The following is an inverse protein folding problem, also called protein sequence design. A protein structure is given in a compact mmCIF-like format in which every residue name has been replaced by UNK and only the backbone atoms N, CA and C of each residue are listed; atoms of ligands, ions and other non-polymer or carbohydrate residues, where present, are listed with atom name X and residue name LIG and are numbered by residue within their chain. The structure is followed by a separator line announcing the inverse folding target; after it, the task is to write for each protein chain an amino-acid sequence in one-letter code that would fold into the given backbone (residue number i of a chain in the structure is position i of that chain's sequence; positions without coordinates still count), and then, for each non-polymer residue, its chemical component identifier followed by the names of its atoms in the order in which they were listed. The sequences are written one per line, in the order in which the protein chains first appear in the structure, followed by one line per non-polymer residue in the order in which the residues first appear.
data_IF_524767623448
#
_entry.id   IF_524767623448
#
_cell.length_a   1.000
_cell.length_b   1.000
_cell.length_c   1.000
_cell.angle_alpha   90.00
_cell.angle_beta   90.00
_cell.angle_gamma   90.00
#
_symmetry.space_group_name_H-M   'P 1'
#
loop_
_entity.id
_entity.type
_entity.pdbx_description
1 polymer ?
#
# COMPACT_ATOMS: atom_id res chain seq x y z
N UNK A 1 4.31 20.03 27.71
CA UNK A 1 3.86 19.19 27.87
C UNK A 1 5.06 18.16 26.60
N UNK A 2 5.33 17.48 26.76
CA UNK A 2 6.56 16.44 26.18
C UNK A 2 5.99 16.44 24.93
N UNK A 3 7.24 16.73 24.00
CA UNK A 3 7.04 16.13 22.57
C UNK A 3 6.62 14.32 22.56
N UNK A 4 4.92 13.99 21.97
CA UNK A 4 5.19 12.79 22.00
C UNK A 4 5.92 12.21 20.39
N UNK A 5 6.89 12.77 20.11
CA UNK A 5 7.90 12.21 19.01
C UNK A 5 8.92 12.29 19.72
N UNK A 6 9.39 12.90 20.74
CA UNK A 6 11.21 13.14 21.20
C UNK A 6 11.50 11.55 21.26
N UNK A 7 11.07 10.61 21.62
CA UNK A 7 11.81 8.99 21.28
C UNK A 7 11.63 8.31 20.31
N UNK A 8 11.15 8.61 19.01
CA UNK A 8 11.16 7.92 17.71
C UNK A 8 12.58 7.69 17.13
N UNK A 9 12.66 6.92 16.63
CA UNK A 9 14.11 6.72 15.83
C UNK A 9 14.27 7.14 14.99
N UNK A 10 15.35 7.10 14.86
CA UNK A 10 15.94 7.98 13.24
C UNK A 10 16.00 7.11 12.52
N UNK A 11 15.40 6.96 10.85
CA UNK A 11 15.88 6.37 10.05
C UNK A 11 17.68 6.93 9.02
N UNK A 12 18.63 6.14 9.34
CA UNK A 12 19.42 6.30 8.35
C UNK A 12 19.64 6.31 6.74
N UNK A 13 19.99 7.18 5.68
CA UNK A 13 20.02 6.64 4.84
C UNK A 13 21.25 7.37 3.75
N UNK A 14 21.60 7.00 2.61
CA UNK A 14 23.03 7.69 1.90
C UNK A 14 22.38 8.97 1.73
N UNK A 15 21.34 9.49 1.79
CA UNK A 15 20.68 11.22 1.61
C UNK A 15 20.76 11.91 3.45
N UNK A 16 21.12 11.11 4.26
CA UNK A 16 21.02 11.52 5.59
C UNK A 16 20.12 11.00 6.44
N UNK A 17 20.16 11.79 7.40
CA UNK A 17 19.12 11.26 9.33
C UNK A 17 17.60 11.68 8.69
N UNK A 18 16.79 10.72 8.60
CA UNK A 18 15.18 11.30 8.77
C UNK A 18 14.74 10.93 9.56
N UNK A 19 14.16 12.22 10.34
CA UNK A 19 13.04 11.61 11.59
C UNK A 19 11.39 10.96 10.98
N UNK A 20 11.68 9.69 12.21
CA UNK A 20 10.52 9.13 11.84
C UNK A 20 9.55 9.84 12.56
N UNK A 21 8.09 9.45 12.20
CA UNK A 21 6.68 10.18 12.65
C UNK A 21 6.45 8.79 13.17
N UNK A 22 5.45 8.79 13.92
CA UNK A 22 3.93 7.54 14.02
C UNK A 22 3.10 7.85 13.67
N UNK A 23 2.16 7.27 13.24
CA UNK A 23 0.66 7.26 12.37
C UNK A 23 0.67 6.40 13.14
N UNK A 24 -0.72 6.42 13.98
CA UNK A 24 -1.84 5.42 14.73
C UNK A 24 -3.08 4.94 14.12
N UNK A 25 -3.31 3.51 13.15
CA UNK A 25 -4.42 3.42 12.23
C UNK A 25 -5.58 3.01 13.51
N UNK A 26 -6.65 2.82 13.48
CA UNK A 26 -7.46 2.63 14.35
C UNK A 26 -8.92 2.04 13.80
N UNK A 27 -9.30 0.74 13.90
CA UNK A 27 -10.41 0.33 13.50
C UNK A 27 -10.82 -1.12 14.00
N UNK A 28 -12.12 -1.60 13.92
CA UNK A 28 -12.53 -2.30 14.86
C UNK A 28 -11.97 -2.57 16.33
N UNK A 29 -11.32 -1.99 17.07
CA UNK A 29 -11.36 -2.23 18.21
C UNK A 29 -9.65 -2.47 18.82
N UNK A 30 -8.97 -2.27 17.18
CA UNK A 30 -7.73 -2.49 17.06
C UNK A 30 -6.92 -1.52 16.33
N UNK A 31 -5.78 -1.13 17.20
CA UNK A 31 -4.28 -0.35 16.93
C UNK A 31 -2.90 -0.83 16.22
N UNK A 32 -3.02 -0.41 14.97
CA UNK A 32 -1.72 -0.62 14.08
C UNK A 32 -0.95 0.88 14.27
N UNK A 33 0.41 1.04 15.16
CA UNK A 33 1.37 1.83 15.36
C UNK A 33 2.48 1.60 13.55
N UNK A 34 2.62 2.96 12.84
CA UNK A 34 3.01 2.71 11.28
C UNK A 34 4.36 3.77 11.88
N UNK A 35 5.72 3.62 11.32
CA UNK A 35 6.52 4.62 11.62
C UNK A 35 6.81 5.26 10.02
N UNK A 36 6.89 6.24 9.59
CA UNK A 36 6.76 7.30 8.44
C UNK A 36 8.10 8.59 8.33
N UNK A 37 8.61 8.70 6.92
CA UNK A 37 9.45 10.05 7.33
C UNK A 37 8.28 11.60 7.21
N UNK A 38 7.14 11.05 6.79
CA UNK A 38 6.33 12.06 6.84
C UNK A 38 4.52 11.65 5.95
N UNK A 39 3.83 12.44 5.92
CA UNK A 39 2.31 11.91 5.75
C UNK A 39 2.22 13.28 4.20
N UNK A 40 1.88 12.86 2.90
CA UNK A 40 1.82 12.76 2.00
C UNK A 40 -0.33 13.27 2.39
N UNK A 41 -0.82 13.98 3.26
CA UNK A 41 -2.41 14.06 3.75
C UNK A 41 -3.11 15.24 2.16
N UNK A 42 -1.77 16.40 2.06
CA UNK A 42 -2.53 17.40 0.71
C UNK A 42 -1.70 17.05 -0.58
N UNK A 43 -2.76 18.10 -1.24
CA UNK A 43 -2.04 18.01 -2.59
C UNK A 43 -0.62 18.81 -2.67
N UNK A 44 -0.82 19.79 -1.89
CA UNK A 44 0.35 20.97 -1.83
C UNK A 44 1.89 19.55 -1.14
N UNK A 45 1.55 19.30 -0.06
CA UNK A 45 2.31 17.84 0.56
C UNK A 45 2.88 17.33 -0.88
N UNK A 46 1.95 16.71 -1.45
CA UNK A 46 2.48 16.20 -2.73
C UNK A 46 2.85 16.37 -3.84
N UNK A 47 2.98 18.02 -4.28
CA UNK A 47 3.16 18.40 -5.50
C UNK A 47 4.63 18.74 -4.70
N UNK A 48 5.02 19.25 -3.57
CA UNK A 48 6.32 19.74 -2.87
C UNK A 48 7.15 18.04 -2.99
N UNK A 49 6.55 17.30 -2.94
CA UNK A 49 7.33 15.80 -2.66
C UNK A 49 7.55 15.71 -4.14
N UNK A 50 7.36 15.82 -5.28
CA UNK A 50 7.10 15.44 -6.86
C UNK A 50 7.81 16.31 -7.27
N UNK A 51 7.67 17.66 -6.98
CA UNK A 51 8.39 18.98 -7.22
C UNK A 51 9.95 18.91 -6.97
N UNK A 52 10.42 18.49 -5.43
CA UNK A 52 11.45 18.70 -4.99
C UNK A 52 12.47 17.41 -5.49
N UNK A 53 12.83 17.19 -6.64
CA UNK A 53 13.57 16.36 -7.39
C UNK A 53 15.32 16.52 -6.86
N UNK A 54 15.39 17.95 -6.20
CA UNK A 54 16.54 17.88 -5.82
C UNK A 54 16.94 17.33 -3.73
N UNK A 55 15.59 17.13 -3.28
CA UNK A 55 16.08 16.11 -1.96
C UNK A 55 15.18 14.92 -1.80
N UNK A 56 16.44 14.19 -2.08
CA UNK A 56 16.08 12.74 -1.76
C UNK A 56 15.32 12.02 -0.83
N UNK A 57 13.85 12.87 -0.78
CA UNK A 57 13.38 12.26 -0.21
C UNK A 57 12.52 11.09 -0.22
N UNK A 58 12.75 9.38 0.16
CA UNK A 58 12.52 8.37 -0.33
C UNK A 58 11.22 7.71 0.04
N UNK A 59 10.21 8.39 -1.79
CA UNK A 59 8.75 8.52 -1.79
C UNK A 59 8.13 6.95 -1.08
N UNK A 60 9.11 6.25 -1.34
CA UNK A 60 8.38 4.58 -0.38
C UNK A 60 8.81 4.86 1.26
N UNK A 61 9.23 5.44 1.85
CA UNK A 61 8.96 5.28 3.29
C UNK A 61 8.32 6.68 3.97
N UNK A 62 7.58 7.16 2.83
CA UNK A 62 6.16 8.06 3.42
C UNK A 62 5.08 7.95 3.60
N UNK A 63 4.43 8.08 4.38
CA UNK A 63 3.03 7.47 3.92
C UNK A 63 1.98 8.46 3.50
N UNK A 64 1.39 7.56 2.11
CA UNK A 64 0.40 7.66 1.51
C UNK A 64 -1.28 8.03 1.78
N UNK A 65 -2.09 8.61 1.62
CA UNK A 65 -3.57 8.36 1.96
C UNK A 65 -4.13 7.03 1.40
N UNK A 66 -3.76 6.39 0.47
CA UNK A 66 -4.01 5.53 -0.44
C UNK A 66 -3.79 4.25 0.56
N UNK A 67 -2.51 4.42 0.96
CA UNK A 67 -2.09 3.04 1.83
C UNK A 67 -3.30 3.21 3.46
N UNK A 68 -3.46 4.36 3.97
CA UNK A 68 -4.24 4.18 4.58
C UNK A 68 -5.73 3.72 4.73
N UNK A 69 -6.39 4.18 3.51
CA UNK A 69 -7.81 3.72 2.98
C UNK A 69 -7.54 2.54 2.83
N UNK A 70 -7.01 2.11 2.37
CA UNK A 70 -6.69 0.25 1.60
C UNK A 70 -6.62 -0.61 3.29
N UNK A 71 -5.75 0.27 4.45
CA UNK A 71 -5.60 -0.63 5.44
C UNK A 71 -6.91 -1.11 6.64
N UNK A 72 -7.78 0.44 6.40
CA UNK A 72 -8.91 0.92 6.57
C UNK A 72 -9.77 -0.35 5.79
N UNK A 73 -10.03 -0.55 4.76
CA UNK A 73 -11.45 -1.59 3.94
C UNK A 73 -10.36 -3.09 4.39
N UNK A 74 -9.26 -3.04 4.31
CA UNK A 74 -8.85 -4.64 4.93
C UNK A 74 -9.31 -5.33 6.22
N UNK A 75 -9.23 -3.61 7.51
CA UNK A 75 -9.24 -4.43 8.85
C UNK A 75 -11.04 -4.37 8.98
N UNK A 76 -12.15 -4.08 8.22
CA UNK A 76 -13.48 -4.27 7.69
C UNK A 76 -13.53 -5.66 7.51
N UNK A 77 -12.74 -6.41 6.78
CA UNK A 77 -12.62 -7.40 5.67
C UNK A 77 -11.76 -8.62 6.52
N UNK A 78 -11.92 -8.66 7.84
CA UNK A 78 -11.49 -9.42 8.65
C UNK A 78 -11.10 -10.99 7.93
N UNK A 79 -12.68 -11.33 7.69
CA UNK A 79 -13.01 -13.07 7.42
C UNK A 79 -12.60 -13.41 6.30
N UNK A 80 -12.04 -12.57 5.29
CA UNK A 80 -11.47 -12.61 3.83
C UNK A 80 -10.33 -12.51 3.73
N UNK A 81 -9.49 -12.26 5.11
CA UNK A 81 -7.59 -12.47 4.72
C UNK A 81 -7.67 -13.53 5.68
N UNK A 82 -8.43 -14.13 6.79
CA UNK A 82 -7.87 -15.12 7.39
C UNK A 82 -7.76 -16.22 6.86
N UNK A 83 -6.15 -16.51 7.04
CA UNK A 83 -6.01 -18.13 6.14
C UNK A 83 -5.44 -17.83 4.97
N UNK A 84 -5.20 -16.51 4.52
CA UNK A 84 -5.21 -16.42 2.93
C UNK A 84 -3.58 -16.19 2.37
N UNK A 85 -3.48 -16.08 1.07
CA UNK A 85 -1.87 -15.43 1.11
C UNK A 85 -2.13 -14.19 0.04
N UNK A 86 -1.37 -13.18 0.62
CA UNK A 86 -1.42 -11.86 0.04
C UNK A 86 -0.03 -11.47 -0.26
N UNK A 87 -0.11 -10.90 -1.83
CA UNK A 87 0.99 -9.90 -2.55
C UNK A 87 0.77 -8.21 -2.17
N UNK A 88 1.58 -7.99 -1.86
CA UNK A 88 1.68 -6.42 -2.00
C UNK A 88 2.65 -6.33 -2.57
N UNK A 89 2.13 -5.37 -3.49
CA UNK A 89 2.83 -4.39 -4.36
C UNK A 89 3.17 -2.78 -4.01
N UNK A 90 4.50 -2.86 -4.21
CA UNK A 90 4.57 -1.18 -3.72
C UNK A 90 4.88 -0.83 -2.12
N UNK A 91 4.99 -1.97 -1.37
CA UNK A 91 4.63 -1.63 0.04
C UNK A 91 5.24 -0.80 1.00
N UNK A 92 5.81 0.41 0.55
CA UNK A 92 6.14 1.42 1.00
C UNK A 92 6.61 1.37 2.80
N UNK A 93 5.61 1.83 3.66
CA UNK A 93 5.52 1.70 4.64
C UNK A 93 5.42 0.56 5.50
N UNK A 94 4.08 -0.60 4.53
CA UNK A 94 4.18 -1.68 4.86
C UNK A 94 2.69 -1.96 5.81
N UNK A 95 2.19 -0.42 5.88
CA UNK A 95 0.47 -0.21 6.92
C UNK A 95 -0.47 -1.47 6.14
N UNK A 96 -0.91 -1.77 4.61
CA UNK A 96 -2.10 -2.63 4.22
C UNK A 96 -1.43 -3.92 4.53
N UNK A 97 -0.19 -4.10 4.43
CA UNK A 97 0.01 -5.86 4.03
C UNK A 97 0.26 -5.77 5.96
N UNK A 98 0.54 -5.29 6.69
CA UNK A 98 1.10 -5.32 8.34
C UNK A 98 -0.51 -5.98 8.76
N UNK A 99 -1.63 -4.53 8.45
CA UNK A 99 -2.76 -5.34 8.50
C UNK A 99 -3.51 -6.09 8.29
N UNK A 100 -3.26 -6.99 6.89
CA UNK A 100 -3.70 -8.21 6.78
C UNK A 100 -3.04 -9.88 7.27
N UNK A 101 -1.81 -9.44 7.45
CA UNK A 101 -1.11 -9.89 8.36
C UNK A 101 -1.52 -9.96 10.13
N UNK A 102 -1.80 -9.27 10.77
CA UNK A 102 -2.42 -9.34 11.98
C UNK A 102 -4.04 -10.10 12.17
N UNK A 103 -4.78 -9.98 10.75
CA UNK A 103 -5.70 -10.45 10.62
C UNK A 103 -5.49 -12.22 10.38
N UNK A 104 -4.12 -12.67 10.22
CA UNK A 104 -3.70 -14.22 9.93
C UNK A 104 -3.68 -14.70 8.56
N UNK A 105 -3.51 -13.44 7.88
CA UNK A 105 -2.95 -13.69 6.39
C UNK A 105 -1.77 -14.06 6.01
N UNK A 106 -1.06 -14.70 5.07
CA UNK A 106 0.28 -14.75 4.95
C UNK A 106 0.48 -13.88 4.01
N UNK A 107 1.52 -13.34 4.51
CA UNK A 107 1.70 -11.70 3.73
C UNK A 107 3.28 -11.52 2.84
N UNK A 108 3.75 -11.80 1.84
CA UNK A 108 4.67 -10.94 0.73
C UNK A 108 4.52 -9.45 0.60
N UNK A 109 5.45 -8.80 1.18
CA UNK A 109 5.40 -7.39 0.77
C UNK A 109 6.64 -7.44 -0.05
N UNK A 110 6.06 -6.50 -1.08
CA UNK A 110 7.40 -6.25 -2.32
C UNK A 110 7.50 -4.58 -2.76
N UNK A 111 8.53 -4.11 -2.59
CA UNK A 111 9.49 -3.06 -3.32
C UNK A 111 10.38 -2.61 -4.11
N UNK A 112 10.88 -1.90 -4.62
CA UNK A 112 11.87 -1.64 -5.68
C UNK A 112 12.89 -0.84 -4.77
N UNK A 113 12.49 -0.33 -3.42
CA UNK A 113 13.67 0.18 -2.37
C UNK A 113 13.49 -0.85 -1.54
N UNK A 114 15.09 -0.81 -1.66
CA UNK A 114 15.27 -1.79 -0.25
C UNK A 114 14.96 -0.64 1.47
N UNK A 115 15.37 0.71 1.03
CA UNK A 115 14.69 1.23 2.64
C UNK A 115 13.61 1.12 3.01
N UNK A 116 12.40 0.97 2.03
CA UNK A 116 10.95 0.92 2.28
C UNK A 116 11.00 -0.61 2.61
N UNK A 117 11.92 -1.66 2.30
CA UNK A 117 11.39 -3.03 3.03
C UNK A 117 11.96 -2.82 3.98
N UNK A 118 12.86 -2.42 4.34
CA UNK A 118 13.75 -2.41 6.32
C UNK A 118 12.65 -1.71 6.71
N UNK A 119 11.65 -0.43 6.26
CA UNK A 119 11.24 0.32 7.17
C UNK A 119 9.68 -0.74 7.51
N UNK A 120 9.50 -1.54 6.30
CA UNK A 120 8.15 -2.66 6.31
C UNK A 120 8.11 -3.45 7.56
N UNK A 121 9.49 -3.83 7.55
CA UNK A 121 10.56 -5.32 8.85
C UNK A 121 9.87 -4.56 10.13
N UNK A 122 10.76 -3.41 10.23
CA UNK A 122 10.63 -2.52 11.82
C UNK A 122 9.53 -2.16 11.84
N UNK A 123 8.27 -2.00 10.61
CA UNK A 123 6.88 -1.69 11.23
C UNK A 123 5.83 -3.02 11.95
N UNK A 124 6.28 -4.06 10.93
CA UNK A 124 5.95 -5.23 11.13
C UNK A 124 6.27 -5.43 12.33
N UNK A 125 7.67 -6.10 12.96
CA UNK A 125 8.01 -6.09 14.44
C UNK A 125 7.26 -5.48 15.37
N UNK A 126 6.90 -4.29 15.13
CA UNK A 126 6.52 -3.06 16.28
C UNK A 126 4.73 -3.29 16.05
N UNK A 127 4.17 -3.89 15.35
CA UNK A 127 2.79 -4.60 15.25
C UNK A 127 2.54 -6.18 15.05
N UNK A 128 4.10 -6.53 15.99
CA UNK A 128 3.85 -8.03 16.41
C UNK A 128 3.87 -9.33 15.23
N UNK A 129 3.93 -8.75 13.98
CA UNK A 129 4.14 -9.73 13.16
C UNK A 129 5.59 -9.41 12.37
N UNK A 130 6.14 -10.81 12.40
CA UNK A 130 7.58 -11.25 11.81
C UNK A 130 7.41 -11.85 11.26
N UNK A 131 6.44 -12.71 10.79
CA UNK A 131 6.09 -13.65 9.78
C UNK A 131 6.44 -13.22 8.01
N UNK A 132 6.04 -11.50 8.28
CA UNK A 132 5.65 -11.21 6.91
C UNK A 132 7.23 -11.42 5.98
N UNK A 133 6.91 -12.00 4.58
CA UNK A 133 8.16 -12.37 4.57
C UNK A 133 8.76 -11.02 2.90
N UNK A 134 9.55 -10.28 2.80
CA UNK A 134 9.72 -9.18 2.23
C UNK A 134 11.34 -9.56 1.16
N UNK A 135 10.72 -8.78 -0.24
CA UNK A 135 11.22 -8.87 -1.47
C UNK A 135 11.61 -7.87 -2.24
N UNK A 136 13.10 -7.85 -2.75
CA UNK A 136 13.38 -6.35 -3.22
C UNK A 136 12.80 -6.95 -4.85
N UNK A 137 11.80 -6.43 -4.82
CA UNK A 137 11.30 -6.36 -6.39
C UNK A 137 11.02 -5.36 -7.63
N UNK A 138 11.48 -5.38 -8.66
CA UNK A 138 11.05 -3.92 -9.61
C UNK A 138 9.98 -4.65 -10.56
N UNK A 139 8.97 -3.83 -10.92
CA UNK A 139 7.72 -4.26 -11.81
C UNK A 139 7.98 -4.69 -13.07
N UNK A 140 9.09 -4.18 -13.98
CA UNK A 140 9.49 -3.98 -15.11
C UNK A 140 10.35 -4.96 -15.30
N UNK A 141 10.70 -6.27 -14.35
CA UNK A 141 11.80 -7.26 -14.28
C UNK A 141 11.31 -8.06 -13.19
N UNK A 142 10.06 -8.34 -13.12
CA UNK A 142 9.10 -9.32 -12.07
C UNK A 142 9.55 -10.46 -11.88
N UNK A 143 10.07 -11.51 -11.20
CA UNK A 143 10.38 -12.50 -11.25
C UNK A 143 9.91 -13.26 -10.18
N UNK A 144 8.54 -13.20 -9.30
CA UNK A 144 8.00 -14.02 -8.33
C UNK A 144 6.81 -14.45 -8.72
N UNK A 145 7.04 -15.85 -8.41
CA UNK A 145 6.52 -17.11 -9.34
C UNK A 145 5.27 -17.55 -8.24
N UNK A 146 5.07 -17.30 -6.97
CA UNK A 146 4.21 -17.45 -6.47
C UNK A 146 2.55 -17.16 -6.99
N UNK A 147 1.51 -17.13 -6.53
CA UNK A 147 0.14 -17.06 -6.72
C UNK A 147 -0.72 -16.98 -4.87
N UNK A 148 -1.40 -15.64 -5.43
CA UNK A 148 -1.89 -15.23 -4.01
C UNK A 148 -3.25 -15.37 -4.57
N UNK A 149 -3.89 -15.51 -2.92
CA UNK A 149 -6.00 -15.17 -3.09
C UNK A 149 -5.79 -13.30 -3.16
N UNK A 150 -5.01 -12.85 -2.57
CA UNK A 150 -5.07 -11.66 -3.10
C UNK A 150 -4.27 -10.67 -3.24
N UNK A 151 -4.23 -10.02 -4.34
CA UNK A 151 -2.79 -9.08 -4.85
C UNK A 151 -3.40 -7.55 -4.42
N UNK A 152 -2.76 -6.92 -3.07
CA UNK A 152 -2.72 -5.68 -2.94
C UNK A 152 -1.77 -4.49 -2.93
N UNK A 153 -2.37 -3.11 -3.60
CA UNK A 153 -1.27 -2.07 -3.79
C UNK A 153 -1.88 -0.99 -3.54
N UNK A 154 -1.49 0.26 -2.26
CA UNK A 154 -1.74 1.78 -2.52
C UNK A 154 -0.95 2.47 -3.39
N UNK A 155 -1.58 3.71 -3.75
CA UNK A 155 -1.05 4.19 -4.91
C UNK A 155 -0.02 3.93 -5.20
N UNK A 156 -0.06 2.90 -6.55
CA UNK A 156 0.59 2.24 -7.75
C UNK A 156 0.33 2.31 -8.49
N UNK A 157 -1.15 3.41 -9.16
CA UNK A 157 -1.42 3.43 -10.57
C UNK A 157 -1.13 4.79 -11.24
N UNK A 158 -0.01 5.54 -10.60
CA UNK A 158 0.33 6.67 -10.57
C UNK A 158 1.32 6.94 -12.23
N UNK A 159 1.26 5.92 -13.17
CA UNK A 159 2.55 6.03 -14.15
C UNK A 159 1.65 5.01 -15.10
N UNK A 160 0.97 5.29 -16.19
CA UNK A 160 0.31 4.71 -17.05
C UNK A 160 1.43 3.59 -18.00
N UNK A 161 2.58 4.00 -18.34
CA UNK A 161 3.74 3.16 -18.41
C UNK A 161 4.11 2.25 -17.70
N UNK A 162 3.71 1.91 -16.56
CA UNK A 162 3.56 1.03 -15.32
C UNK A 162 2.04 0.11 -15.71
N UNK A 163 1.25 0.27 -16.23
CA UNK A 163 0.20 -0.70 -16.01
C UNK A 163 0.17 -1.75 -17.47
N UNK A 164 0.61 -2.06 -18.08
CA UNK A 164 1.15 -2.93 -19.00
C UNK A 164 2.05 -4.19 -17.70
N UNK A 165 3.17 -3.42 -17.06
CA UNK A 165 3.93 -4.78 -15.96
C UNK A 165 2.89 -4.85 -15.02
N UNK A 166 1.56 -4.35 -14.59
CA UNK A 166 1.06 -4.80 -13.60
C UNK A 166 0.09 -5.78 -13.54
N UNK A 167 -0.38 -5.33 -14.67
CA UNK A 167 -1.55 -6.20 -15.67
C UNK A 167 -0.75 -7.61 -15.84
N UNK A 168 0.58 -8.01 -16.29
CA UNK A 168 1.35 -8.75 -16.53
C UNK A 168 1.30 -9.53 -15.03
N UNK A 169 1.67 -8.88 -13.93
CA UNK A 169 1.73 -9.31 -12.82
C UNK A 169 0.28 -10.08 -11.95
N UNK A 170 -0.96 -9.54 -12.52
CA UNK A 170 -1.84 -9.82 -11.90
C UNK A 170 -2.33 -10.98 -12.49
N UNK A 171 -2.11 -10.75 -14.05
CA UNK A 171 -2.21 -12.94 -14.87
C UNK A 171 -1.59 -13.18 -14.21
N UNK A 172 0.14 -13.19 -13.65
CA UNK A 172 0.80 -14.38 -13.15
C UNK A 172 0.45 -14.74 -11.79
N UNK A 173 0.54 -13.72 -11.12
CA UNK A 173 0.56 -13.99 -9.18
C UNK A 173 -1.19 -14.00 -9.03
N UNK A 174 -2.22 -14.21 -9.69
CA UNK A 174 -3.44 -14.09 -8.62
C UNK A 174 -3.63 -15.47 -8.92
N UNK A 175 -3.96 -16.33 -7.76
CA UNK A 175 -4.79 -17.26 -7.99
C UNK A 175 -6.10 -17.68 -8.66
N UNK A 176 -6.58 -18.72 -8.18
CA UNK A 176 -7.61 -19.05 -9.10
C UNK A 176 -8.65 -19.02 -7.94
N UNK A 177 -9.68 -18.08 -7.93
CA UNK A 177 -10.64 -17.28 -7.34
C UNK A 177 -10.08 -16.41 -6.34
N UNK A 178 -8.94 -15.80 -6.54
CA UNK A 178 -8.07 -15.00 -6.34
C UNK A 178 -8.96 -13.57 -6.37
N UNK A 179 -8.57 -12.43 -5.90
CA UNK A 179 -8.92 -10.92 -5.93
C UNK A 179 -7.79 -9.80 -5.64
N UNK A 180 -7.88 -8.76 -6.54
CA UNK A 180 -7.20 -7.50 -6.77
C UNK A 180 -8.13 -6.62 -5.53
N UNK A 181 -7.04 -6.09 -4.78
CA UNK A 181 -7.42 -4.65 -4.15
C UNK A 181 -6.67 -3.86 -3.93
N UNK A 182 -6.92 -2.42 -4.82
CA UNK A 182 -6.09 -1.35 -5.19
C UNK A 182 -6.49 -0.24 -4.87
N UNK A 183 -5.96 0.85 -4.29
CA UNK A 183 -6.26 2.18 -3.79
C UNK A 183 -5.17 3.19 -4.87
N UNK A 184 -6.59 4.66 -4.47
CA UNK A 184 -6.09 5.27 -5.74
C UNK A 184 -7.14 6.69 -5.23
N UNK A 185 -6.12 7.79 -5.07
CA UNK A 185 -7.26 9.00 -5.16
C UNK A 185 -7.63 9.25 -6.76
N UNK A 186 -8.70 9.09 -7.02
CA UNK A 186 -9.19 8.91 -8.73
C UNK A 186 -8.55 9.57 -9.96
N UNK A 187 -7.11 9.38 -9.75
CA UNK A 187 -6.33 9.92 -11.02
C UNK A 187 -6.75 9.13 -12.27
N UNK A 188 -6.78 10.47 -13.27
CA UNK A 188 -7.51 9.91 -14.55
C UNK A 188 -7.04 8.62 -15.14
N UNK A 189 -5.55 8.47 -15.07
CA UNK A 189 -5.04 7.22 -16.05
C UNK A 189 -5.81 6.38 -15.08
N UNK A 190 -5.81 5.83 -13.74
CA UNK A 190 -6.41 4.81 -12.81
C UNK A 190 -8.04 4.41 -13.21
N UNK A 191 -8.48 5.57 -13.43
CA UNK A 191 -10.11 5.41 -14.03
C UNK A 191 -9.79 5.03 -15.40
N UNK A 192 -8.97 5.13 -16.05
CA UNK A 192 -8.98 4.52 -17.18
C UNK A 192 -8.36 3.15 -17.55
N UNK A 193 -7.85 2.41 -16.74
CA UNK A 193 -7.30 1.29 -16.46
C UNK A 193 -8.65 0.50 -16.21
N UNK A 194 -9.13 0.87 -14.53
CA UNK A 194 -10.72 0.25 -14.46
C UNK A 194 -11.24 0.15 -15.38
N UNK A 195 -11.47 1.31 -16.38
CA UNK A 195 -12.83 1.52 -17.37
C UNK A 195 -12.07 0.15 -18.27
N UNK A 196 -10.56 0.00 -19.20
CA UNK A 196 -10.36 -0.61 -19.74
C UNK A 196 -10.54 -2.66 -19.29
N UNK A 197 -10.28 -2.32 -18.07
CA UNK A 197 -10.52 -4.06 -17.38
C UNK A 197 -12.05 -4.30 -17.70
N UNK A 198 -12.86 -3.22 -17.52
CA UNK A 198 -14.46 -3.18 -17.48
C UNK A 198 -14.60 -4.11 -18.87
N UNK A 199 -14.00 -3.36 -19.74
CA UNK A 199 -14.13 -3.89 -21.09
C UNK A 199 -13.42 -5.73 -21.77
N UNK A 200 -12.84 -5.59 -20.84
CA UNK A 200 -12.44 -6.89 -20.94
C UNK A 200 -13.18 -8.18 -19.73
N UNK A 201 -14.33 -7.68 -18.83
CA UNK A 201 -15.37 -8.55 -18.75
C UNK A 201 -14.63 -8.83 -16.95
N UNK A 202 -13.70 -8.08 -16.73
CA UNK A 202 -13.38 -7.83 -15.23
C UNK A 202 -14.39 -7.20 -14.30
N UNK A 203 -15.13 -7.91 -13.13
CA UNK A 203 -15.82 -7.09 -12.26
C UNK A 203 -15.47 -6.11 -11.86
N UNK A 204 -15.33 -4.63 -11.98
CA UNK A 204 -14.67 -4.08 -10.85
C UNK A 204 -15.98 -3.08 -9.63
N UNK A 205 -15.58 -3.26 -8.82
CA UNK A 205 -16.12 -2.47 -7.76
C UNK A 205 -15.60 -1.70 -6.84
N UNK A 206 -15.61 -0.46 -6.20
CA UNK A 206 -15.20 0.47 -5.26
C UNK A 206 -15.69 1.10 -3.99
N UNK A 207 -15.29 0.89 -3.02
CA UNK A 207 -15.75 2.03 -1.68
C UNK A 207 -14.60 3.09 -1.50
N UNK A 208 -15.37 4.26 -1.07
CA UNK A 208 -14.81 5.64 -1.07
C UNK A 208 -14.48 5.68 0.60
N UNK A 209 -13.21 6.01 0.61
CA UNK A 209 -12.81 6.71 1.96
C UNK A 209 -12.06 7.96 2.24
N UNK A 210 -12.88 8.59 3.27
CA UNK A 210 -12.19 10.05 2.97
C UNK A 210 -10.88 9.93 3.84
N UNK A 211 -9.69 10.05 4.05
CA UNK A 211 -8.73 9.89 4.37
C UNK A 211 -8.42 11.94 4.70
N UNK A 212 -7.99 11.96 5.93
CA UNK A 212 -7.13 13.18 6.24
C UNK A 212 -7.86 14.00 7.50
N UNK A 213 -7.60 15.58 7.55
CA UNK A 213 -8.55 16.04 8.17
C UNK A 213 -10.05 16.28 8.08
N UNK A 214 -11.18 16.77 9.33
CA UNK A 214 -12.41 16.66 8.42
C UNK A 214 -12.93 17.71 7.48
N UNK A 215 -11.71 18.53 7.51
CA UNK A 215 -12.09 20.16 7.03
C UNK A 215 -11.79 20.01 5.37
N UNK A 216 -10.84 18.72 5.63
CA UNK A 216 -10.07 19.11 4.06
C UNK A 216 -10.07 17.39 3.77
N UNK A 217 -10.82 16.55 3.42
CA UNK A 217 -10.73 14.85 3.09
C UNK A 217 -10.04 14.51 2.03
N UNK A 218 -9.49 13.97 1.94
CA UNK A 218 -8.94 13.45 0.89
C UNK A 218 -9.87 12.28 0.25
N UNK A 219 -10.42 12.40 -0.82
CA UNK A 219 -11.69 11.12 -1.14
C UNK A 219 -10.41 9.93 -1.64
N UNK A 220 -10.34 8.70 -1.49
CA UNK A 220 -10.03 7.60 -1.91
C UNK A 220 -10.58 6.35 -2.01
N UNK A 221 -10.46 6.11 -3.68
CA UNK A 221 -11.53 4.81 -3.96
C UNK A 221 -10.35 3.71 -3.95
N UNK A 222 -10.89 2.85 -2.94
CA UNK A 222 -10.34 1.01 -2.86
C UNK A 222 -11.39 0.44 -3.77
N UNK A 223 -10.62 0.21 -4.67
CA UNK A 223 -11.10 -0.81 -5.95
C UNK A 223 -10.79 -1.93 -6.02
N UNK A 224 -12.03 -2.92 -5.81
CA UNK A 224 -11.97 -4.31 -5.53
C UNK A 224 -12.37 -4.87 -7.72
N UNK A 225 -10.84 -6.12 -7.91
CA UNK A 225 -11.28 -6.78 -9.17
C UNK A 225 -11.01 -7.88 -9.18
N UNK A 226 -11.84 -8.36 -10.37
CA UNK A 226 -12.15 -9.95 -10.09
C UNK A 226 -12.36 -10.16 -11.27
N UNK A 227 -10.83 -11.21 -11.94
CA UNK A 227 -11.36 -11.33 -13.37
C UNK A 227 -12.34 -12.22 -13.69
N UNK A 228 -12.63 -12.43 -15.29
CA UNK A 228 -13.57 -13.04 -15.88
C UNK A 228 -13.89 -14.62 -15.21
N UNK A 229 -12.57 -15.18 -15.40
CA UNK A 229 -12.69 -16.75 -14.95
C UNK A 229 -12.65 -16.73 -13.43
N UNK A 230 -12.99 -15.83 -12.65
CA UNK A 230 -12.85 -15.75 -10.87
C UNK A 230 -14.69 -15.14 -10.87
N UNK A 231 -15.44 -15.09 -11.67
CA UNK A 231 -17.10 -14.58 -11.22
C UNK A 231 -17.96 -16.04 -11.43
#
# INVERSE_FOLDING_TARGET
MSDPNANLPVLDTSAGEFKLHEYKLRQEGREWSILHTGTVLTLEAESKIIGERSVRLPYGVALWPSSIALAHEIATREREFVGRTVLELGAGTGLPGIVAATLGATVTQTDRDELALHLCRSNGQRNGVSSIQHRLADWTNWDEPGRYDWVIGADILYGESLHPHLRRIFDSNLAKRGRILLSDPFRSMSLRLMEALEAEVWKVSFDRWDVGEETTPRPIGVFELVPPDNI
#
